data_IF_630757925398
#
_entry.id   IF_630757925398
#
_cell.length_a   1.000
_cell.length_b   1.000
_cell.length_c   1.000
_cell.angle_alpha   90.00
_cell.angle_beta   90.00
_cell.angle_gamma   90.00
#
_symmetry.space_group_name_H-M   'P 1'
#
loop_
_entity.id
_entity.type
_entity.pdbx_description
1 polymer ?
#
# COMPACT_ATOMS: atom_id res chain seq x y z
N UNK A 1 -33.45 -6.33 16.51
CA UNK A 1 -32.34 -5.78 16.53
C UNK A 1 -31.70 -6.81 16.96
N UNK A 2 -31.41 -7.11 15.74
CA UNK A 2 -30.48 -8.92 15.29
C UNK A 2 -28.66 -7.95 16.03
N UNK A 3 -28.46 -9.36 16.61
CA UNK A 3 -27.24 -9.20 17.38
C UNK A 3 -25.91 -9.55 15.74
N UNK A 4 -25.60 -8.57 15.66
CA UNK A 4 -24.38 -8.43 14.71
C UNK A 4 -23.25 -8.88 15.15
N UNK A 5 -22.94 -10.22 14.91
CA UNK A 5 -21.59 -10.80 14.61
C UNK A 5 -20.62 -9.95 15.50
N UNK A 6 -19.66 -10.02 16.66
CA UNK A 6 -19.24 -9.12 17.17
C UNK A 6 -17.88 -9.18 15.82
N UNK A 7 -17.46 -8.30 15.04
CA UNK A 7 -17.11 -8.00 13.86
C UNK A 7 -15.78 -8.29 14.51
N UNK A 8 -14.26 -9.02 13.65
CA UNK A 8 -13.51 -9.39 14.56
C UNK A 8 -12.35 -7.87 14.37
N UNK A 9 -11.82 -8.12 15.46
CA UNK A 9 -10.79 -6.50 15.85
C UNK A 9 -9.45 -6.90 14.79
N UNK A 10 -8.79 -5.44 14.94
CA UNK A 10 -7.35 -5.93 13.91
C UNK A 10 -5.95 -6.50 14.42
N UNK A 11 -6.98 -6.54 16.28
CA UNK A 11 -6.07 -7.52 17.21
C UNK A 11 -6.27 -9.05 16.30
N UNK A 12 -6.97 -9.55 16.26
CA UNK A 12 -7.60 -10.93 16.27
C UNK A 12 -7.03 -11.31 14.93
N UNK A 13 -7.07 -10.43 13.41
CA UNK A 13 -6.70 -10.47 12.41
C UNK A 13 -5.23 -10.80 12.51
N UNK A 14 -5.04 -10.15 13.56
CA UNK A 14 -3.03 -10.24 13.30
C UNK A 14 -2.66 -11.25 13.96
N UNK A 15 -3.28 -12.14 15.11
CA UNK A 15 -3.37 -12.86 15.68
C UNK A 15 -3.23 -14.24 14.59
N UNK A 16 -4.70 -14.31 13.84
CA UNK A 16 -4.95 -15.43 13.07
C UNK A 16 -3.61 -15.69 12.06
N UNK A 17 -3.03 -14.59 11.30
CA UNK A 17 -2.18 -14.20 10.51
C UNK A 17 -1.05 -14.75 10.85
N UNK A 18 -0.80 -14.61 12.36
CA UNK A 18 0.47 -15.33 13.04
C UNK A 18 0.50 -16.33 12.94
N UNK A 19 -0.34 -16.75 13.38
CA UNK A 19 -0.69 -18.55 13.38
C UNK A 19 -0.44 -18.95 12.17
N UNK A 20 -1.08 -18.67 11.37
CA UNK A 20 -0.95 -19.29 9.83
C UNK A 20 0.17 -18.96 9.28
N UNK A 21 1.03 -18.22 9.67
CA UNK A 21 2.34 -18.03 8.94
C UNK A 21 3.30 -19.17 9.66
N UNK A 22 2.82 -19.73 10.97
CA UNK A 22 3.93 -20.88 11.63
C UNK A 22 4.12 -21.82 10.87
N UNK A 23 5.27 -22.09 10.78
CA UNK A 23 6.33 -22.83 9.93
C UNK A 23 6.16 -22.63 8.32
N UNK A 24 5.25 -21.64 7.44
CA UNK A 24 5.30 -21.24 6.48
C UNK A 24 5.67 -20.17 6.32
N UNK A 25 6.16 -19.37 6.75
CA UNK A 25 7.44 -17.87 6.85
C UNK A 25 8.49 -17.74 5.86
N UNK A 26 9.20 -19.41 5.70
CA UNK A 26 10.08 -19.28 4.92
C UNK A 26 9.79 -19.46 3.29
N UNK A 27 8.17 -19.81 3.32
CA UNK A 27 7.52 -20.01 1.80
C UNK A 27 6.98 -18.90 1.76
N UNK A 28 6.62 -17.43 2.70
CA UNK A 28 5.57 -16.47 2.26
C UNK A 28 6.55 -15.74 2.03
N UNK A 29 7.84 -15.33 2.59
CA UNK A 29 8.81 -14.46 2.32
C UNK A 29 9.50 -14.67 0.98
N UNK A 30 9.59 -16.24 0.85
CA UNK A 30 10.18 -16.42 -0.71
C UNK A 30 9.09 -15.64 -2.06
N UNK A 31 7.98 -15.95 -1.87
CA UNK A 31 7.17 -14.71 -2.71
C UNK A 31 6.72 -13.65 -2.73
N UNK A 32 7.33 -13.07 -1.62
CA UNK A 32 7.05 -11.58 -1.18
C UNK A 32 8.21 -11.01 -2.00
N UNK A 33 9.55 -11.96 -1.89
CA UNK A 33 10.94 -11.38 -2.16
C UNK A 33 10.96 -11.64 -3.94
N UNK A 34 10.36 -12.72 -4.36
CA UNK A 34 10.30 -13.21 -5.76
C UNK A 34 9.40 -12.09 -6.71
N UNK A 35 7.98 -11.56 -5.95
CA UNK A 35 7.07 -10.12 -6.31
C UNK A 35 7.89 -9.18 -6.19
N UNK A 36 8.97 -8.76 -4.95
CA UNK A 36 9.93 -7.56 -5.06
C UNK A 36 10.70 -7.44 -5.78
N UNK A 37 11.39 -8.35 -6.14
CA UNK A 37 12.59 -8.82 -7.29
C UNK A 37 11.96 -8.72 -8.55
N UNK A 38 10.85 -9.04 -9.11
CA UNK A 38 10.15 -8.91 -10.20
C UNK A 38 9.91 -7.17 -10.24
N UNK A 39 9.32 -6.83 -9.71
CA UNK A 39 9.10 -5.56 -9.70
C UNK A 39 9.91 -4.14 -9.62
N UNK A 40 11.78 -4.72 -9.29
CA UNK A 40 12.59 -4.23 -8.80
C UNK A 40 13.52 -3.98 -10.63
N UNK A 41 13.75 -4.65 -10.95
CA UNK A 41 13.85 -5.42 -12.26
C UNK A 41 13.10 -4.25 -13.26
N UNK A 42 11.99 -4.21 -13.06
CA UNK A 42 11.27 -2.51 -13.89
C UNK A 42 11.77 -1.41 -13.72
N UNK A 43 12.11 -1.44 -12.25
CA UNK A 43 12.78 -0.07 -12.10
C UNK A 43 14.01 0.50 -12.51
N UNK A 44 14.56 -1.01 -13.06
CA UNK A 44 15.92 -0.84 -13.89
C UNK A 44 16.10 -0.03 -15.00
N UNK A 45 14.66 -0.05 -15.45
CA UNK A 45 14.03 0.36 -17.18
C UNK A 45 13.42 1.89 -16.93
N UNK A 46 14.38 2.55 -17.54
CA UNK A 46 14.07 3.98 -17.42
C UNK A 46 12.51 4.49 -18.55
N UNK A 47 11.96 5.10 -17.87
CA UNK A 47 10.59 5.43 -18.93
C UNK A 47 9.58 4.35 -19.62
N UNK A 48 10.09 3.14 -20.02
CA UNK A 48 9.79 1.98 -20.61
C UNK A 48 9.40 0.77 -19.23
N UNK A 49 9.97 0.93 -17.74
CA UNK A 49 9.77 0.33 -16.66
C UNK A 49 8.78 0.41 -16.12
N UNK A 50 8.01 1.83 -16.17
CA UNK A 50 6.69 2.11 -15.68
C UNK A 50 5.86 1.75 -16.21
N UNK A 51 5.54 1.45 -17.45
CA UNK A 51 4.68 1.45 -18.28
C UNK A 51 4.57 -0.42 -17.93
N UNK A 52 5.53 -0.80 -18.37
CA UNK A 52 5.72 -2.60 -18.16
C UNK A 52 5.43 -2.84 -16.83
N UNK A 53 5.81 -1.98 -15.44
CA UNK A 53 5.06 -2.61 -13.95
C UNK A 53 3.59 -2.31 -13.90
N UNK A 54 2.94 -0.86 -14.69
CA UNK A 54 1.89 -1.12 -14.43
C UNK A 54 0.60 -2.07 -15.50
N UNK A 55 1.43 -2.40 -16.23
CA UNK A 55 1.03 -3.55 -17.17
C UNK A 55 1.04 -5.16 -16.58
N UNK A 56 2.00 -5.32 -16.18
CA UNK A 56 1.98 -6.72 -15.32
C UNK A 56 1.62 -6.85 -14.07
N UNK A 57 1.78 -5.09 -13.24
CA UNK A 57 1.45 -5.24 -11.67
C UNK A 57 -0.19 -5.58 -11.16
N UNK A 58 -1.05 -5.43 -12.10
CA UNK A 58 -2.68 -6.25 -12.08
C UNK A 58 -2.28 -7.64 -12.10
N UNK A 59 -1.57 -8.21 -12.92
CA UNK A 59 -1.45 -9.67 -12.91
C UNK A 59 -0.72 -10.30 -11.68
N UNK A 60 0.29 -9.79 -11.24
CA UNK A 60 1.64 -9.90 -10.22
C UNK A 60 0.73 -9.68 -9.01
N UNK A 61 -0.18 -8.80 -8.86
CA UNK A 61 -0.83 -7.94 -7.43
C UNK A 61 -2.04 -9.13 -7.63
N UNK A 62 -2.75 -9.54 -8.42
CA UNK A 62 -3.80 -10.86 -8.60
C UNK A 62 -3.06 -11.99 -7.47
N UNK A 63 -2.32 -12.15 -8.39
CA UNK A 63 -1.72 -13.78 -8.31
C UNK A 63 -0.78 -13.54 -6.47
N UNK A 64 -0.20 -12.31 -6.12
CA UNK A 64 -0.17 -12.03 -4.84
C UNK A 64 -1.24 -12.57 -3.29
N UNK A 65 -2.26 -11.61 -4.22
CA UNK A 65 -3.89 -11.84 -3.42
C UNK A 65 -3.74 -13.20 -3.40
N UNK A 66 -3.54 -13.61 -4.13
CA UNK A 66 -4.28 -15.15 -4.19
C UNK A 66 -3.38 -16.08 -3.55
N UNK A 67 -2.62 -15.95 -3.19
CA UNK A 67 -1.33 -16.65 -2.73
C UNK A 67 -1.88 -16.68 -0.78
N UNK A 68 -1.63 -15.46 -0.90
CA UNK A 68 -2.20 -15.07 0.84
C UNK A 68 -3.56 -15.06 0.94
N UNK A 69 -4.71 -15.26 -0.35
CA UNK A 69 -6.05 -15.89 0.42
C UNK A 69 -5.93 -17.46 0.71
N UNK A 70 -5.62 -17.99 -0.38
CA UNK A 70 -5.01 -19.67 -0.38
C UNK A 70 -3.81 -19.80 1.42
N UNK A 71 -3.24 -19.06 1.78
CA UNK A 71 -2.56 -19.38 2.82
C UNK A 71 -3.36 -18.73 4.41
N UNK A 72 -4.25 -17.90 4.25
CA UNK A 72 -5.51 -17.66 4.92
C UNK A 72 -6.51 -18.53 5.37
N UNK A 73 -6.82 -19.12 3.73
CA UNK A 73 -7.88 -20.63 4.15
C UNK A 73 -7.07 -21.89 4.49
N UNK A 74 -5.82 -21.84 4.81
CA UNK A 74 -5.17 -23.24 5.17
C UNK A 74 -5.10 -23.82 4.14
N UNK A 75 -4.96 -23.66 3.03
CA UNK A 75 -5.22 -24.43 1.66
C UNK A 75 -3.54 -24.76 0.99
N UNK A 76 -3.12 -25.93 0.04
CA UNK A 76 -1.65 -25.68 -0.40
C UNK A 76 -1.53 -24.54 -1.03
N UNK A 77 -0.05 -24.44 -0.47
CA UNK A 77 0.50 -23.68 -0.83
C UNK A 77 2.08 -23.54 -2.12
N UNK A 78 1.55 -23.40 -3.23
CA UNK A 78 2.89 -23.47 -4.43
C UNK A 78 2.80 -21.90 -4.86
N UNK A 79 4.09 -21.74 -5.09
CA UNK A 79 4.82 -20.62 -5.68
C UNK A 79 4.18 -20.39 -6.68
N UNK A 80 3.92 -21.01 -7.53
CA UNK A 80 3.02 -20.77 -8.78
C UNK A 80 1.76 -19.67 -8.80
N UNK A 81 1.25 -19.89 -7.61
CA UNK A 81 0.29 -19.24 -7.34
C UNK A 81 0.20 -18.13 -7.35
N UNK A 82 1.31 -17.55 -7.50
CA UNK A 82 1.92 -15.89 -7.81
C UNK A 82 1.58 -15.45 -8.85
N UNK A 83 2.03 -16.26 -10.13
CA UNK A 83 1.64 -16.12 -11.59
C UNK A 83 0.22 -16.32 -11.71
N UNK A 84 -0.65 -16.63 -10.70
CA UNK A 84 -2.64 -16.95 -11.42
C UNK A 84 -2.79 -15.86 -12.06
N UNK A 85 -2.11 -14.82 -11.98
CA UNK A 85 -3.06 -13.15 -12.48
C UNK A 85 -2.49 -13.45 -13.79
N UNK A 86 -1.41 -13.79 -14.26
CA UNK A 86 -1.54 -13.81 -15.89
C UNK A 86 -2.03 -14.91 -16.57
N UNK A 87 -2.71 -15.98 -15.79
CA UNK A 87 -3.78 -17.22 -16.67
C UNK A 87 -4.98 -16.40 -16.85
N UNK A 88 -5.41 -15.36 -16.31
CA UNK A 88 -6.42 -14.40 -16.15
C UNK A 88 -6.20 -12.83 -16.69
N UNK A 89 -5.32 -12.70 -17.33
CA UNK A 89 -4.48 -11.09 -17.60
C UNK A 89 -5.35 -10.30 -18.55
N UNK A 90 -6.40 -10.42 -18.89
CA UNK A 90 -7.23 -9.58 -19.28
C UNK A 90 -8.20 -8.62 -18.14
N UNK A 91 -8.67 -9.47 -17.53
CA UNK A 91 -9.63 -9.24 -15.99
C UNK A 91 -8.33 -8.66 -14.95
N UNK A 92 -7.28 -9.34 -14.57
CA UNK A 92 -6.44 -9.02 -13.44
C UNK A 92 -5.73 -7.13 -14.34
N UNK A 93 -5.37 -7.42 -15.43
CA UNK A 93 -5.27 -5.79 -15.69
C UNK A 93 -6.44 -5.05 -16.11
N UNK A 94 -7.89 -5.20 -16.33
CA UNK A 94 -8.69 -4.16 -16.06
C UNK A 94 -9.00 -4.09 -14.92
N UNK A 95 -9.16 -5.08 -14.18
CA UNK A 95 -8.93 -4.67 -12.41
C UNK A 95 -8.20 -3.31 -12.15
N UNK A 96 -6.65 -3.45 -12.06
CA UNK A 96 -5.83 -2.86 -11.77
C UNK A 96 -5.86 -1.26 -13.02
N UNK A 97 -6.17 -1.76 -13.81
CA UNK A 97 -6.64 -0.11 -14.81
C UNK A 97 -8.00 0.24 -14.49
N UNK A 98 -8.86 -0.03 -14.09
CA UNK A 98 -9.97 0.41 -13.77
C UNK A 98 -10.23 1.32 -12.56
N UNK A 99 -9.45 0.72 -11.27
CA UNK A 99 -9.19 0.94 -9.95
C UNK A 99 -8.38 1.84 -9.92
N UNK A 100 -6.92 2.40 -10.59
CA UNK A 100 -6.14 3.20 -11.10
C UNK A 100 -7.25 4.18 -11.80
N UNK A 101 -7.86 4.02 -12.75
CA UNK A 101 -8.57 5.49 -13.36
C UNK A 101 -9.79 5.98 -12.19
N UNK A 102 -10.27 5.39 -11.30
CA UNK A 102 -11.23 5.60 -10.75
C UNK A 102 -10.66 6.40 -9.60
N UNK A 103 -9.44 5.73 -8.91
CA UNK A 103 -8.24 6.38 -7.89
C UNK A 103 -7.84 7.38 -8.26
N UNK A 104 -7.52 7.56 -9.46
CA UNK A 104 -7.36 9.25 -10.51
C UNK A 104 -8.05 9.52 -10.20
N UNK A 105 -9.46 9.60 -10.56
CA UNK A 105 -10.96 10.66 -10.68
C UNK A 105 -10.71 11.39 -9.49
N UNK A 106 -10.86 10.52 -8.54
CA UNK A 106 -11.08 10.69 -7.61
C UNK A 106 -9.73 11.45 -6.22
N UNK A 107 -8.48 11.41 -7.00
CA UNK A 107 -7.52 12.23 -6.53
C UNK A 107 -7.58 13.72 -7.43
N UNK A 108 -8.13 13.80 -8.69
CA UNK A 108 -8.16 14.91 -9.15
C UNK A 108 -9.10 15.92 -8.39
N UNK A 109 -9.87 15.36 -8.00
CA UNK A 109 -10.58 15.93 -6.94
C UNK A 109 -10.48 17.01 -6.16
N UNK A 110 -9.28 16.29 -5.29
CA UNK A 110 -8.29 16.50 -4.40
C UNK A 110 -7.44 17.48 -4.55
N UNK A 111 -6.82 17.91 -5.73
CA UNK A 111 -5.40 17.96 -6.55
C UNK A 111 -5.92 19.71 -7.24
N UNK A 112 -6.94 19.45 -7.54
CA UNK A 112 -7.67 21.01 -8.12
C UNK A 112 -7.67 21.87 -6.69
N UNK A 113 -8.04 21.95 -5.59
CA UNK A 113 -8.32 22.77 -4.30
C UNK A 113 -6.67 22.65 -3.91
N UNK A 114 -6.06 21.92 -3.58
CA UNK A 114 -4.52 21.52 -3.12
C UNK A 114 -4.00 22.93 -4.40
N UNK A 115 -3.95 23.04 -5.40
CA UNK A 115 -3.16 23.60 -6.21
C UNK A 115 -3.65 25.12 -6.04
N UNK A 116 -4.69 25.26 -5.95
CA UNK A 116 -5.60 26.59 -5.89
C UNK A 116 -4.92 27.20 -4.65
N UNK A 117 -5.07 26.65 -3.44
CA UNK A 117 -4.45 26.56 -2.01
C UNK A 117 -3.24 27.09 -2.16
N UNK A 118 -2.71 25.86 -2.58
CA UNK A 118 -0.71 26.46 -2.64
C UNK A 118 -0.71 27.90 -3.60
N UNK A 119 -1.58 27.75 -4.83
CA UNK A 119 -1.17 29.23 -4.95
C UNK A 119 -1.37 30.36 -4.28
N UNK A 120 -2.37 30.45 -3.34
CA UNK A 120 -3.22 31.37 -2.62
C UNK A 120 -2.28 31.76 -1.35
N UNK A 121 -1.88 30.30 -0.67
CA UNK A 121 -0.55 30.82 0.35
C UNK A 121 0.54 31.26 0.21
N UNK A 122 1.18 30.42 -1.34
CA UNK A 122 2.44 30.94 -1.35
C UNK A 122 2.97 31.47 -2.63
N UNK A 123 1.76 31.62 -3.45
CA UNK A 123 1.68 32.70 -4.99
C UNK A 123 2.36 33.99 -4.68
N UNK A 124 2.23 34.89 -3.38
CA UNK A 124 2.43 35.94 -3.19
C UNK A 124 4.01 36.20 -2.47
N UNK A 125 4.33 35.13 -2.19
CA UNK A 125 5.72 35.17 -1.56
C UNK A 125 7.08 34.73 -2.72
N UNK A 126 6.74 34.22 -3.53
CA UNK A 126 7.66 34.27 -4.65
C UNK A 126 8.12 35.87 -5.12
N UNK A 127 7.39 36.79 -5.12
CA UNK A 127 8.45 38.62 -5.31
C UNK A 127 9.02 39.27 -4.09
N UNK A 128 9.86 39.37 -3.76
CA UNK A 128 10.87 40.03 -2.96
C UNK A 128 10.59 40.04 -1.40
N UNK A 129 11.32 39.43 -0.67
CA UNK A 129 11.33 39.36 0.93
C UNK A 129 10.88 40.74 1.63
N UNK A 130 9.88 40.61 2.16
CA UNK A 130 9.01 41.43 3.30
C UNK A 130 8.54 40.64 4.57
N UNK A 131 9.39 40.40 5.43
CA UNK A 131 9.19 40.56 6.84
C UNK A 131 7.86 39.93 7.33
N UNK A 132 8.46 38.33 7.98
CA UNK A 132 8.03 38.08 9.30
C UNK A 132 6.95 38.08 9.60
N UNK A 133 6.10 36.85 10.10
CA UNK A 133 5.53 36.01 11.50
C UNK A 133 4.85 34.97 11.28
N UNK A 134 4.51 34.30 9.98
CA UNK A 134 3.22 33.55 9.83
C UNK A 134 3.61 32.45 9.00
N UNK A 135 4.70 32.50 8.45
CA UNK A 135 5.02 31.89 7.44
C UNK A 135 4.97 29.89 7.97
N UNK A 136 5.40 29.98 9.01
CA UNK A 136 5.37 28.91 9.81
C UNK A 136 3.74 28.44 9.83
N UNK A 137 2.96 29.41 10.28
CA UNK A 137 1.24 29.25 10.65
C UNK A 137 0.69 28.40 8.87
N UNK A 138 1.05 29.75 7.94
CA UNK A 138 0.77 29.14 6.66
C UNK A 138 1.01 27.74 6.49
N UNK A 139 2.33 27.05 6.49
CA UNK A 139 2.86 25.65 6.57
C UNK A 139 1.75 25.01 7.38
N UNK A 140 2.04 24.78 8.28
CA UNK A 140 0.77 24.30 9.26
C UNK A 140 -0.60 23.86 8.72
N UNK A 141 -1.50 25.21 8.82
CA UNK A 141 -2.06 25.22 7.94
C UNK A 141 -2.91 24.70 6.49
N UNK A 142 -1.73 24.61 5.99
CA UNK A 142 -1.51 24.20 4.34
C UNK A 142 -1.54 22.42 4.70
N UNK A 143 -0.73 21.97 5.08
CA UNK A 143 -0.89 20.39 5.74
C UNK A 143 -2.18 20.00 6.08
N UNK A 144 -2.38 20.83 7.10
CA UNK A 144 -3.73 20.42 7.58
C UNK A 144 -4.91 20.30 6.58
N UNK A 145 -4.99 21.37 5.57
CA UNK A 145 -6.10 21.02 5.12
C UNK A 145 -5.63 20.44 3.86
N UNK A 146 -4.31 20.29 2.95
CA UNK A 146 -3.68 18.79 2.71
C UNK A 146 -4.43 17.56 3.07
N UNK A 147 -4.40 17.10 4.61
CA UNK A 147 -4.85 15.88 4.95
C UNK A 147 -6.09 15.78 4.72
N UNK A 148 -7.30 17.02 4.90
CA UNK A 148 -8.51 16.90 5.20
C UNK A 148 -8.72 16.41 3.60
N UNK A 149 -7.94 17.17 2.23
CA UNK A 149 -8.41 17.32 0.73
C UNK A 149 -7.83 15.61 0.88
N UNK A 150 -7.03 14.86 1.58
CA UNK A 150 -6.99 13.58 1.07
C UNK A 150 -7.64 12.85 1.05
N UNK A 151 -8.96 12.78 2.31
CA UNK A 151 -9.50 12.05 2.52
C UNK A 151 -10.66 11.15 1.56
N UNK A 152 -11.33 11.98 0.83
CA UNK A 152 -12.12 11.29 -0.50
C UNK A 152 -11.37 10.26 -1.03
N UNK A 153 -10.12 10.90 -1.38
CA UNK A 153 -8.73 9.17 -2.21
C UNK A 153 -8.64 7.89 -1.25
N UNK A 154 -8.14 8.57 -0.75
CA UNK A 154 -8.01 7.69 1.19
C UNK A 154 -8.95 6.57 0.68
N UNK A 155 -10.80 7.34 0.99
CA UNK A 155 -12.06 6.60 1.21
C UNK A 155 -12.01 5.89 -0.19
N UNK A 156 -11.48 6.29 -1.53
CA UNK A 156 -11.65 5.60 -2.37
C UNK A 156 -10.88 4.81 -3.39
N UNK A 157 -9.34 4.50 -2.31
CA UNK A 157 -8.72 3.29 -1.98
C UNK A 157 -9.00 2.05 -1.59
N UNK A 158 -9.74 2.35 0.00
CA UNK A 158 -10.29 1.47 0.77
C UNK A 158 -11.93 1.15 0.31
N UNK A 159 -12.44 1.83 -0.95
CA UNK A 159 -13.98 0.62 -1.18
C UNK A 159 -13.47 -0.13 -2.03
N UNK A 160 -11.90 -0.14 -2.66
CA UNK A 160 -11.90 -1.21 -3.66
C UNK A 160 -10.83 -2.18 -3.39
N UNK A 161 -10.59 -2.25 -2.08
CA UNK A 161 -9.27 -2.97 -1.91
C UNK A 161 -9.82 -4.57 -2.14
N UNK A 162 -10.98 -4.86 -2.13
CA UNK A 162 -11.40 -6.34 -2.46
C UNK A 162 -11.72 -6.93 -3.43
N UNK A 163 -11.31 -6.33 -4.57
CA UNK A 163 -11.43 -6.54 -5.81
C UNK A 163 -11.04 -6.95 -6.22
N UNK A 164 -9.69 -7.55 -5.39
CA UNK A 164 -8.67 -8.47 -6.29
C UNK A 164 -9.07 -10.23 -5.40
N UNK A 165 -9.22 -9.94 -4.33
CA UNK A 165 -9.80 -11.19 -3.62
C UNK A 165 -10.99 -11.89 -4.17
N UNK A 166 -12.38 -10.56 -4.66
CA UNK A 166 -13.35 -11.32 -5.19
C UNK A 166 -12.91 -11.93 -6.73
N UNK A 167 -12.22 -11.33 -7.71
CA UNK A 167 -11.60 -11.42 -8.64
C UNK A 167 -10.16 -12.91 -8.78
N UNK A 168 -10.08 -13.30 -7.71
CA UNK A 168 -9.44 -14.48 -7.27
C UNK A 168 -10.74 -15.16 -6.62
N UNK A 169 -11.45 -15.37 -6.09
CA UNK A 169 -12.34 -16.15 -6.05
C UNK A 169 -13.52 -16.30 -6.87
N UNK A 170 -13.67 -15.73 -8.03
CA UNK A 170 -14.52 -15.66 -8.92
C UNK A 170 -13.98 -15.44 -10.13
N UNK A 171 -13.13 -15.87 -10.85
CA UNK A 171 -12.52 -15.45 -11.84
C UNK A 171 -13.35 -14.78 -13.03
N UNK A 172 -14.21 -15.40 -13.13
CA UNK A 172 -15.06 -15.37 -14.40
C UNK A 172 -15.94 -14.12 -14.30
N UNK A 173 -15.85 -13.13 -13.41
CA UNK A 173 -16.97 -11.92 -12.81
C UNK A 173 -15.66 -10.97 -13.27
N UNK A 174 -16.64 -9.79 -13.72
CA UNK A 174 -16.24 -8.61 -15.08
C UNK A 174 -15.16 -7.80 -13.73
N UNK A 175 -14.37 -7.24 -14.62
CA UNK A 175 -13.15 -6.52 -14.07
C UNK A 175 -14.44 -5.74 -12.96
N UNK A 176 -15.24 -4.65 -13.71
CA UNK A 176 -15.75 -4.07 -12.80
C UNK A 176 -16.83 -3.86 -12.11
N UNK A 177 -17.54 -5.68 -12.44
CA UNK A 177 -18.00 -5.88 -11.31
C UNK A 177 -17.61 -6.60 -10.18
N UNK A 178 -16.61 -6.87 -9.98
CA UNK A 178 -15.85 -7.02 -8.85
C UNK A 178 -15.43 -5.96 -7.81
N UNK A 179 -15.11 -5.05 -8.56
CA UNK A 179 -14.89 -3.11 -8.07
C UNK A 179 -16.35 -2.76 -7.37
N UNK A 180 -17.36 -2.83 -8.15
CA UNK A 180 -18.74 -2.28 -7.86
C UNK A 180 -18.94 -3.61 -6.66
N UNK A 181 -18.91 -4.75 -6.18
CA UNK A 181 -18.78 -5.51 -5.09
C UNK A 181 -18.22 -5.57 -4.04
N UNK A 182 -16.53 -4.90 -4.19
CA UNK A 182 -16.04 -4.71 -3.10
C UNK A 182 -16.36 -2.98 -2.70
N UNK A 183 -17.02 -2.30 -3.53
CA UNK A 183 -17.32 -1.12 -2.81
C UNK A 183 -18.63 -1.08 -1.54
N UNK A 184 -18.94 -2.71 -2.08
CA UNK A 184 -20.47 -2.54 -1.17
C UNK A 184 -20.04 -3.40 -0.08
N UNK A 185 -19.07 -4.33 -0.39
CA UNK A 185 -18.63 -5.03 0.97
C UNK A 185 -17.89 -4.40 1.98
N UNK A 186 -17.12 -2.80 1.76
CA UNK A 186 -16.35 -2.50 2.16
C UNK A 186 -17.26 -1.24 2.68
N UNK A 187 -18.59 -0.93 2.67
CA UNK A 187 -19.45 -0.24 3.36
C UNK A 187 -19.61 -0.27 4.83
N UNK A 188 -19.45 1.04 5.49
CA UNK A 188 -18.71 0.22 6.92
C UNK A 188 -17.94 -0.14 7.34
N UNK A 189 -16.92 -0.73 6.29
CA UNK A 189 -16.05 -1.38 6.94
C UNK A 189 -14.49 -0.66 6.65
N UNK A 190 -14.52 0.18 5.94
CA UNK A 190 -13.51 0.65 5.29
C UNK A 190 -12.66 1.56 6.64
N UNK A 191 -13.00 1.87 7.68
CA UNK A 191 -11.90 2.24 8.85
C UNK A 191 -11.52 0.70 9.40
N UNK A 192 -12.65 -0.11 9.78
CA UNK A 192 -11.73 -1.28 10.53
C UNK A 192 -10.53 -1.62 9.63
N UNK A 193 -10.56 -1.69 8.12
CA UNK A 193 -9.21 -2.01 7.12
C UNK A 193 -8.17 -0.99 7.58
N UNK A 194 -8.94 0.52 7.30
CA UNK A 194 -7.65 1.41 7.67
C UNK A 194 -6.84 1.26 8.72
N UNK A 195 -7.66 1.33 10.27
CA UNK A 195 -7.25 0.47 11.27
C UNK A 195 -6.14 -0.61 11.53
N UNK A 196 -6.78 -1.82 10.89
CA UNK A 196 -5.89 -3.04 10.61
C UNK A 196 -4.34 -2.25 9.97
N UNK A 197 -4.12 -1.70 8.86
CA UNK A 197 -3.79 -1.46 8.10
C UNK A 197 -2.39 -0.22 8.73
N UNK A 198 -3.01 0.81 9.41
CA UNK A 198 -2.05 1.59 10.42
C UNK A 198 -1.29 1.23 11.13
N UNK A 199 -1.61 -0.14 11.76
CA UNK A 199 -0.84 -1.29 12.85
C UNK A 199 0.71 -1.38 11.79
N UNK A 200 0.84 -1.48 10.94
CA UNK A 200 1.64 -2.05 9.55
C UNK A 200 2.39 -1.23 9.36
N UNK A 201 1.71 -0.07 8.77
CA UNK A 201 2.12 1.18 8.48
C UNK A 201 3.08 2.00 9.85
N UNK A 202 3.09 1.70 10.83
CA UNK A 202 3.91 2.21 12.24
C UNK A 202 5.01 1.16 12.36
N UNK A 203 4.91 -0.37 11.86
CA UNK A 203 5.88 -0.96 11.72
C UNK A 203 7.25 -0.95 10.45
N UNK A 204 6.48 -0.30 9.44
CA UNK A 204 7.29 0.03 8.37
C UNK A 204 8.25 1.54 8.50
N UNK A 205 7.40 2.15 8.92
CA UNK A 205 7.70 3.04 9.63
C UNK A 205 8.98 3.11 10.55
N UNK A 206 8.91 2.47 11.61
CA UNK A 206 10.02 1.89 12.88
C UNK A 206 11.17 1.37 11.75
N UNK A 207 10.97 0.30 10.99
CA UNK A 207 11.79 -0.16 10.08
C UNK A 207 12.90 0.93 9.69
N UNK A 208 12.38 2.17 9.06
CA UNK A 208 12.57 2.87 8.10
C UNK A 208 13.85 3.81 8.40
N UNK A 209 13.22 4.12 10.03
CA UNK A 209 14.26 5.26 11.21
C UNK A 209 15.97 4.85 10.65
N UNK A 210 16.19 3.66 10.73
CA UNK A 210 18.13 4.05 10.42
C UNK A 210 18.11 5.02 9.18
N UNK A 211 17.42 4.78 7.95
CA UNK A 211 17.86 5.16 7.24
C UNK A 211 17.57 6.79 7.04
N UNK A 212 16.74 7.31 7.64
CA UNK A 212 16.51 8.68 8.06
C UNK A 212 17.43 9.48 9.12
N UNK A 213 18.02 8.00 9.62
CA UNK A 213 19.25 8.53 10.58
C UNK A 213 20.89 8.99 9.42
N UNK A 214 20.78 8.24 8.76
CA UNK A 214 21.76 7.85 7.42
C UNK A 214 21.56 9.34 6.89
N UNK A 215 21.12 9.41 6.33
CA UNK A 215 20.19 10.62 5.31
C UNK A 215 20.57 11.93 5.74
N UNK A 216 19.95 12.47 7.34
CA UNK A 216 20.51 12.99 8.44
C UNK A 216 21.89 13.67 8.84
N UNK A 217 22.79 12.15 8.40
CA UNK A 217 24.07 12.50 8.75
C UNK A 217 25.21 12.90 7.58
N UNK A 218 24.29 12.23 6.27
CA UNK A 218 24.46 12.72 5.18
C UNK A 218 25.01 13.90 5.25
N UNK A 219 23.72 14.57 5.16
CA UNK A 219 23.28 16.21 5.01
C UNK A 219 24.26 16.48 6.60
N UNK A 220 24.64 17.00 7.29
CA UNK A 220 25.39 17.44 8.01
C UNK A 220 27.07 17.11 7.21
N UNK A 221 27.29 16.11 7.04
CA UNK A 221 28.57 15.52 6.28
C UNK A 221 28.69 16.67 4.97
N UNK A 222 27.65 16.54 4.40
CA UNK A 222 28.16 17.31 2.93
C UNK A 222 28.29 18.90 3.56
N UNK A 223 28.35 19.58 4.67
CA UNK A 223 28.38 20.89 5.32
C UNK A 223 29.78 20.32 5.84
N UNK A 224 30.11 19.69 6.27
CA UNK A 224 31.37 19.38 7.26
C UNK A 224 32.59 18.49 6.83
N UNK A 225 32.39 17.87 5.92
CA UNK A 225 33.18 17.12 5.01
C UNK A 225 33.90 15.98 5.92
N UNK A 226 33.56 15.44 7.28
CA UNK A 226 33.68 14.83 8.35
C UNK A 226 34.22 13.67 7.62
N UNK A 227 33.24 13.29 7.17
CA UNK A 227 33.35 11.34 6.16
C UNK A 227 33.46 11.22 4.99
N UNK A 228 33.83 10.25 4.35
CA UNK A 228 33.94 10.57 2.56
C UNK A 228 32.68 9.62 2.30
N UNK A 229 32.13 10.56 1.28
CA UNK A 229 31.08 9.78 0.78
C UNK A 229 30.59 8.17 0.10
N UNK A 230 31.90 8.01 -0.05
CA UNK A 230 31.77 5.99 -0.15
C UNK A 230 31.34 5.53 1.01
N UNK A 231 31.99 5.75 1.94
CA UNK A 231 31.04 5.36 3.66
C UNK A 231 29.72 5.63 4.01
N UNK A 232 29.19 6.98 3.63
CA UNK A 232 28.10 7.25 3.50
C UNK A 232 27.12 6.09 2.77
N UNK A 233 27.52 6.10 1.66
CA UNK A 233 27.30 5.29 0.49
C UNK A 233 26.67 3.71 0.98
N UNK A 234 28.03 3.87 1.72
CA UNK A 234 28.01 1.95 2.31
C UNK A 234 26.63 1.77 3.66
N UNK A 235 26.05 3.27 4.23
CA UNK A 235 25.35 3.19 5.78
C UNK A 235 24.09 3.41 4.81
N UNK A 236 24.27 3.79 3.84
CA UNK A 236 22.74 4.17 3.08
C UNK A 236 22.59 2.54 2.63
N UNK A 237 23.43 1.72 2.18
CA UNK A 237 23.14 0.41 1.63
C UNK A 237 22.79 -0.52 2.61
N UNK A 238 23.47 -0.42 3.89
CA UNK A 238 22.93 -1.37 5.28
C UNK A 238 21.55 -0.83 5.24
N UNK A 239 21.34 0.48 5.75
CA UNK A 239 20.19 1.13 5.93
C UNK A 239 19.34 0.18 5.04
N UNK A 240 19.41 0.64 3.68
CA UNK A 240 18.33 -0.13 2.96
C UNK A 240 17.83 -1.98 3.08
N UNK A 241 19.13 -2.82 3.13
CA UNK A 241 18.97 -3.92 3.17
C UNK A 241 18.35 -4.19 4.34
N UNK A 242 18.34 -3.59 5.67
CA UNK A 242 17.31 -3.69 6.66
C UNK A 242 16.00 -3.32 6.23
N UNK A 243 15.65 -2.70 5.54
CA UNK A 243 14.17 -2.48 5.41
C UNK A 243 13.65 -3.44 4.46
N UNK A 244 14.97 -4.00 3.16
CA UNK A 244 13.81 -5.13 2.60
C UNK A 244 14.17 -6.19 3.02
N UNK A 245 14.51 -6.70 4.48
CA UNK A 245 14.46 -7.57 5.05
C UNK A 245 13.02 -7.62 6.13
N UNK A 246 13.42 -6.21 6.68
CA UNK A 246 12.05 -6.17 8.04
C UNK A 246 10.83 -6.32 6.29
N UNK A 247 10.57 -5.61 5.19
CA UNK A 247 9.88 -5.70 4.17
C UNK A 247 9.06 -7.26 4.17
N UNK A 248 10.56 -8.50 3.68
CA UNK A 248 10.04 -9.68 3.51
C UNK A 248 9.55 -10.59 4.80
N UNK A 249 8.99 -9.70 6.25
CA UNK A 249 8.34 -10.44 6.77
C UNK A 249 6.95 -9.78 7.30
N UNK A 250 7.31 -8.27 7.18
CA UNK A 250 5.88 -7.51 7.41
C UNK A 250 4.72 -7.92 6.28
N UNK A 251 5.39 -7.88 4.80
CA UNK A 251 4.42 -7.96 3.74
C UNK A 251 3.61 -9.41 3.92
N UNK A 252 4.37 -10.30 4.42
CA UNK A 252 3.29 -11.35 4.36
C UNK A 252 2.16 -11.65 5.56
N UNK A 253 2.68 -10.48 6.52
CA UNK A 253 1.83 -10.37 7.63
C UNK A 253 0.84 -9.97 7.80
N UNK A 254 0.88 -8.42 6.37
CA UNK A 254 0.15 -7.39 6.48
C UNK A 254 -1.06 -8.22 5.32
N UNK A 255 -0.66 -9.08 4.47
CA UNK A 255 -1.64 -9.60 3.68
C UNK A 255 -2.57 -11.03 3.77
N UNK A 256 -1.64 -11.41 4.90
CA UNK A 256 -2.52 -12.75 5.86
C UNK A 256 -3.77 -11.92 6.31
N UNK A 257 -3.14 -11.08 6.94
CA UNK A 257 -4.30 -10.41 7.97
C UNK A 257 -5.39 -9.80 7.26
N UNK A 258 -4.91 -8.98 6.13
CA UNK A 258 -5.62 -8.57 4.89
C UNK A 258 -6.28 -9.24 4.25
N UNK A 259 -6.00 -10.47 4.27
CA UNK A 259 -7.41 -11.65 3.36
C UNK A 259 -8.02 -12.33 4.52
N UNK A 260 -7.40 -12.65 5.48
CA UNK A 260 -8.77 -12.80 7.01
C UNK A 260 -9.59 -11.77 7.21
N UNK A 261 -9.82 -10.45 7.30
CA UNK A 261 -10.49 -9.58 6.75
C UNK A 261 -11.41 -9.93 5.78
N UNK A 262 -10.85 -10.06 4.46
CA UNK A 262 -11.83 -10.39 3.16
C UNK A 262 -12.81 -11.31 3.44
N UNK A 263 -12.33 -12.55 3.97
CA UNK A 263 -12.93 -14.29 4.60
C UNK A 263 -14.38 -13.49 5.67
N UNK A 264 -13.77 -12.65 6.48
CA UNK A 264 -14.61 -12.50 7.55
C UNK A 264 -16.01 -11.01 6.05
N UNK A 265 -15.60 -10.58 5.96
CA UNK A 265 -16.72 -9.33 5.32
C UNK A 265 -17.11 -10.32 4.20
N UNK A 266 -16.71 -11.42 3.49
CA UNK A 266 -17.55 -12.36 2.76
C UNK A 266 -18.79 -13.42 3.77
N UNK A 267 -18.28 -13.59 5.02
CA UNK A 267 -19.26 -14.78 5.82
C UNK A 267 -20.60 -13.67 6.65
N UNK A 268 -20.08 -12.18 7.04
CA UNK A 268 -21.08 -11.20 7.40
C UNK A 268 -22.07 -10.96 6.09
N UNK A 269 -21.19 -11.10 4.69
CA UNK A 269 -22.93 -10.84 4.08
C UNK A 269 -23.41 -11.91 3.25
N UNK A 270 -23.26 -13.63 3.76
CA UNK A 270 -23.98 -14.60 3.57
C UNK A 270 -25.05 -14.99 4.77
N UNK A 271 -24.81 -14.04 5.80
CA UNK A 271 -25.87 -14.61 6.57
C UNK A 271 -27.17 -13.00 6.59
#
# INVERSE_FOLDING_TARGET
MEQRKNFKSSGEFKQMARQQLKGKWGKAALVVFIYSAILFIFNLIPFFGAIGRFVIGGALLLGLTTYFLKLAREEELKIDNLFSGFENFGSSFLVHLLMGIFTALWSLIAIIPAIILFLVMFGSEFSLYSSHSNTGIKVLVFFIILGVLLIPTIVAVYRYSMAYYLLSDHPNIGAYEAIVESKKMMDGNKLKLFYLQLTFLALNILCALPLVAVEYYARINNVTGITSEGVILLWKVIAYIIIMIASLFITPYMHTATANFYIELKNDKQE
#
